data_IF_703804093438
#
_entry.id   IF_703804093438
#
_cell.length_a   1.000
_cell.length_b   1.000
_cell.length_c   1.000
_cell.angle_alpha   90.00
_cell.angle_beta   90.00
_cell.angle_gamma   90.00
#
_symmetry.space_group_name_H-M   'P 1'
#
loop_
_entity.id
_entity.type
_entity.pdbx_description
1 polymer ?
#
# COMPACT_ATOMS: atom_id res chain seq x y z
N UNK A 1 27.35 29.04 43.34
CA UNK A 1 26.03 30.60 42.45
C UNK A 1 25.90 29.52 41.10
N UNK A 2 27.29 29.43 40.08
CA UNK A 2 27.96 29.72 39.15
C UNK A 2 26.99 28.03 38.22
N UNK A 3 26.58 27.12 38.56
CA UNK A 3 26.85 26.19 37.97
C UNK A 3 25.01 25.82 37.78
N UNK A 4 24.10 26.50 38.94
CA UNK A 4 22.81 26.16 38.58
C UNK A 4 22.00 27.39 37.31
N UNK A 5 22.95 28.67 36.66
CA UNK A 5 22.35 28.53 35.74
C UNK A 5 22.81 28.84 34.49
N UNK A 6 23.58 27.52 34.10
CA UNK A 6 24.24 27.09 33.14
C UNK A 6 23.30 25.70 33.14
N UNK A 7 22.72 25.09 33.43
CA UNK A 7 21.47 24.02 34.19
C UNK A 7 20.46 24.40 33.62
N UNK A 8 20.21 25.63 33.98
CA UNK A 8 18.68 26.52 33.71
C UNK A 8 18.50 27.08 31.95
N UNK A 9 19.56 27.25 31.62
CA UNK A 9 20.31 27.79 30.16
C UNK A 9 19.87 26.51 29.02
N UNK A 10 20.56 25.66 29.68
CA UNK A 10 20.30 24.57 28.52
C UNK A 10 18.79 23.46 28.94
N UNK A 11 18.31 23.74 29.96
CA UNK A 11 16.64 23.36 30.13
C UNK A 11 15.70 24.34 28.93
N UNK A 12 15.60 25.41 28.22
CA UNK A 12 15.12 26.75 27.57
C UNK A 12 15.50 26.18 26.00
N UNK A 13 16.51 25.20 25.93
CA UNK A 13 16.61 24.65 24.61
C UNK A 13 15.95 23.51 23.85
N UNK A 14 15.84 23.22 25.09
CA UNK A 14 14.81 21.58 25.01
C UNK A 14 12.84 21.99 24.16
N UNK A 15 12.71 23.08 23.98
CA UNK A 15 11.28 23.44 23.64
C UNK A 15 11.04 23.15 22.07
N UNK A 16 10.99 22.02 21.95
CA UNK A 16 10.50 21.15 20.70
C UNK A 16 9.03 21.81 20.88
N UNK A 17 8.60 22.70 19.81
CA UNK A 17 8.04 23.40 19.76
C UNK A 17 6.62 22.09 19.00
N UNK A 18 5.56 21.85 19.07
CA UNK A 18 5.15 20.76 18.28
C UNK A 18 5.35 21.06 17.20
N UNK A 19 5.28 20.20 16.10
CA UNK A 19 5.58 20.74 14.42
C UNK A 19 4.01 20.48 14.53
N UNK A 20 3.19 21.62 13.65
CA UNK A 20 1.66 21.61 13.73
C UNK A 20 1.98 21.25 12.19
N UNK A 21 1.11 19.20 12.08
CA UNK A 21 1.18 19.20 10.32
C UNK A 21 0.55 20.16 9.93
N UNK A 22 1.02 20.43 8.77
CA UNK A 22 0.04 21.35 7.82
C UNK A 22 -1.02 20.80 7.11
N UNK A 23 -2.10 21.17 7.43
CA UNK A 23 -3.10 20.79 6.39
C UNK A 23 -3.27 21.91 5.45
N UNK A 24 -3.52 21.44 4.01
CA UNK A 24 -3.14 22.36 3.00
C UNK A 24 -5.05 22.00 2.49
N UNK A 25 -5.59 21.16 2.52
CA UNK A 25 -6.92 21.11 2.17
C UNK A 25 -8.01 22.54 2.68
N UNK A 26 -7.80 22.79 3.81
CA UNK A 26 -8.45 24.06 4.62
C UNK A 26 -8.05 25.53 4.05
N UNK A 27 -6.69 25.16 3.18
CA UNK A 27 -6.19 26.52 3.42
C UNK A 27 -6.82 26.98 1.71
N UNK A 28 -6.58 25.66 0.72
CA UNK A 28 -7.60 25.50 -0.54
C UNK A 28 -9.00 25.84 -0.56
N UNK A 29 -9.87 25.26 0.52
CA UNK A 29 -11.24 25.35 0.25
C UNK A 29 -11.95 26.52 -0.30
N UNK A 30 -11.44 27.99 0.05
CA UNK A 30 -11.90 29.36 -0.21
C UNK A 30 -11.83 29.57 -1.57
N UNK A 31 -11.03 28.76 -2.43
CA UNK A 31 -10.41 28.63 -4.38
C UNK A 31 -10.97 27.59 -4.76
N UNK A 32 -12.43 27.97 -5.51
CA UNK A 32 -13.12 26.82 -6.15
C UNK A 32 -12.47 26.68 -7.11
N UNK A 33 -11.69 27.45 -7.93
CA UNK A 33 -10.42 26.97 -8.87
C UNK A 33 -9.28 26.09 -8.89
N UNK A 34 -9.15 25.79 -7.51
CA UNK A 34 -8.43 25.07 -7.04
C UNK A 34 -9.15 23.87 -6.62
N UNK A 35 -10.28 23.48 -6.61
CA UNK A 35 -11.19 22.31 -6.40
C UNK A 35 -10.55 21.11 -6.66
N UNK A 36 -10.30 21.13 -8.02
CA UNK A 36 -10.07 19.58 -8.55
C UNK A 36 -8.32 19.28 -7.86
N UNK A 37 -7.65 20.69 -7.85
CA UNK A 37 -6.11 20.44 -7.32
C UNK A 37 -6.46 19.92 -5.93
N UNK A 38 -7.43 20.31 -5.28
CA UNK A 38 -7.35 19.93 -3.77
C UNK A 38 -8.05 18.36 -3.32
N UNK A 39 -9.28 17.88 -4.23
CA UNK A 39 -9.61 16.74 -4.61
C UNK A 39 -8.60 15.66 -4.80
N UNK A 40 -7.65 16.41 -6.01
CA UNK A 40 -6.09 15.15 -5.94
C UNK A 40 -5.29 14.83 -5.30
N UNK A 41 -4.95 16.21 -3.61
CA UNK A 41 -4.34 15.77 -2.96
C UNK A 41 -4.83 15.27 -1.80
N UNK A 42 -6.08 15.07 -1.68
CA UNK A 42 -6.74 14.41 -0.70
C UNK A 42 -7.62 12.79 -1.21
N UNK A 43 -7.64 12.66 -2.42
CA UNK A 43 -7.86 11.14 -3.18
C UNK A 43 -6.26 10.45 -3.67
N UNK A 44 -5.56 11.11 -3.01
CA UNK A 44 -3.96 10.41 -3.15
C UNK A 44 -3.12 10.26 -1.61
N UNK A 45 -2.23 9.65 -2.17
CA UNK A 45 -1.42 9.14 -0.17
C UNK A 45 -0.64 10.82 -0.34
N UNK A 46 -0.66 11.54 -1.01
CA UNK A 46 0.08 13.15 -0.46
C UNK A 46 -0.68 13.65 0.12
N UNK A 47 -1.55 13.63 0.92
CA UNK A 47 -1.77 14.23 2.27
C UNK A 47 -1.02 13.76 3.28
N UNK A 48 -0.81 12.03 3.41
CA UNK A 48 0.20 11.47 4.34
C UNK A 48 1.61 12.08 4.26
N UNK A 49 2.21 12.53 3.06
CA UNK A 49 3.54 12.61 2.69
C UNK A 49 3.62 14.14 3.80
N UNK A 50 2.92 14.53 3.83
CA UNK A 50 2.74 15.99 4.54
C UNK A 50 2.57 16.05 5.88
N UNK A 51 2.25 15.29 6.34
CA UNK A 51 2.46 14.99 7.81
C UNK A 51 3.79 15.28 8.27
N UNK A 52 3.57 16.04 9.20
CA UNK A 52 5.10 16.04 9.55
C UNK A 52 5.93 17.03 8.68
N UNK A 53 5.63 17.83 7.62
CA UNK A 53 6.54 18.72 7.45
C UNK A 53 5.72 20.06 7.98
N UNK A 54 6.86 20.78 7.43
CA UNK A 54 7.04 22.28 7.66
C UNK A 54 7.72 23.23 7.15
N UNK A 55 7.12 24.44 6.28
CA UNK A 55 8.28 25.05 5.56
C UNK A 55 8.02 24.79 3.74
N UNK A 56 6.90 24.49 3.80
CA UNK A 56 6.32 24.25 2.28
C UNK A 56 5.50 25.30 1.09
N UNK A 57 6.13 24.80 0.22
CA UNK A 57 5.62 25.94 -0.77
C UNK A 57 5.01 24.65 -2.51
N UNK A 58 3.41 25.03 -2.50
CA UNK A 58 2.32 24.28 -3.29
C UNK A 58 2.61 25.20 -4.51
N UNK A 59 2.56 24.55 -5.05
CA UNK A 59 2.47 24.75 -7.03
C UNK A 59 1.07 24.74 -7.20
N UNK A 60 -0.06 25.46 -7.12
CA UNK A 60 -0.75 24.97 -7.46
C UNK A 60 -1.66 25.07 -8.71
N UNK A 61 -2.07 24.05 -9.01
CA UNK A 61 -3.01 23.73 -10.62
C UNK A 61 -4.05 24.57 -10.67
N UNK A 62 -4.84 25.22 -11.25
CA UNK A 62 -6.00 26.22 -11.93
C UNK A 62 -6.47 24.95 -12.50
N UNK A 63 -8.09 24.45 -12.29
CA UNK A 63 -8.62 23.93 -12.63
C UNK A 63 -8.96 23.39 -14.37
N UNK A 64 -8.70 25.10 -14.93
CA UNK A 64 -8.18 25.12 -15.77
C UNK A 64 -7.53 24.26 -17.02
N UNK A 65 -6.27 24.08 -15.81
CA UNK A 65 -4.92 23.87 -16.68
C UNK A 65 -4.64 22.25 -16.24
N UNK A 66 -5.54 22.37 -15.03
CA UNK A 66 -5.84 20.48 -14.93
C UNK A 66 -6.35 19.79 -15.85
N UNK A 67 -7.96 20.23 -16.54
CA UNK A 67 -8.78 19.87 -17.40
C UNK A 67 -8.30 19.85 -18.89
N UNK A 68 -7.26 20.51 -19.26
CA UNK A 68 -6.59 20.83 -20.35
C UNK A 68 -5.36 19.53 -20.71
N UNK A 69 -5.21 18.97 -19.75
CA UNK A 69 -4.11 18.03 -18.94
C UNK A 69 -4.78 16.76 -19.31
N UNK A 70 -3.93 15.52 -19.62
CA UNK A 70 -4.49 14.25 -19.66
C UNK A 70 -4.40 13.57 -18.21
N UNK A 71 -4.49 14.36 -17.22
CA UNK A 71 -4.05 14.28 -15.23
C UNK A 71 -5.44 13.89 -15.00
N UNK A 72 -6.68 14.47 -15.71
CA UNK A 72 -7.73 14.64 -15.15
C UNK A 72 -8.50 13.28 -16.17
N UNK A 73 -8.07 13.67 -17.72
CA UNK A 73 -9.20 12.34 -18.25
C UNK A 73 -8.58 11.48 -19.14
N UNK A 74 -7.56 10.83 -18.13
CA UNK A 74 -6.87 9.43 -18.73
C UNK A 74 -7.97 8.04 -18.61
N UNK A 75 -8.71 8.06 -20.34
CA UNK A 75 -9.43 6.78 -20.18
C UNK A 75 -9.14 5.18 -19.88
N UNK A 76 -8.70 5.25 -18.79
CA UNK A 76 -8.55 3.58 -18.56
C UNK A 76 -8.43 3.08 -17.31
N UNK A 77 -9.75 2.18 -17.27
CA UNK A 77 -10.60 1.58 -15.78
C UNK A 77 -8.95 1.11 -15.33
N UNK A 78 -8.53 1.04 -14.72
CA UNK A 78 -7.50 0.37 -14.07
C UNK A 78 -6.61 1.44 -12.75
N UNK A 79 -6.43 0.36 -11.87
CA UNK A 79 -6.44 1.00 -10.32
C UNK A 79 -5.45 2.11 -10.23
N UNK A 80 -4.84 2.20 -11.74
CA UNK A 80 -3.45 3.20 -11.08
C UNK A 80 -3.39 4.34 -10.97
N UNK A 81 -4.56 5.32 -11.50
CA UNK A 81 -4.72 6.54 -11.41
C UNK A 81 -4.70 7.32 -9.95
N UNK A 82 -4.47 7.01 -8.94
CA UNK A 82 -4.36 7.63 -7.79
C UNK A 82 -2.92 7.69 -7.43
N UNK A 83 -2.28 6.71 -8.56
CA UNK A 83 -0.37 6.55 -7.75
C UNK A 83 0.43 7.66 -9.08
N UNK A 84 0.10 7.99 -9.91
CA UNK A 84 0.66 8.52 -10.77
C UNK A 84 -0.48 10.40 -10.60
N UNK A 85 -1.59 10.15 -9.99
CA UNK A 85 -1.79 11.71 -9.59
C UNK A 85 -0.84 12.07 -8.36
N UNK A 86 -1.19 11.05 -7.68
CA UNK A 86 -0.07 11.69 -6.50
C UNK A 86 1.25 11.90 -6.58
N UNK A 87 2.14 11.21 -7.76
CA UNK A 87 3.89 11.69 -7.97
C UNK A 87 3.91 12.71 -8.52
N UNK A 88 2.56 13.28 -9.34
CA UNK A 88 3.01 14.26 -9.86
C UNK A 88 2.66 15.51 -8.86
N UNK A 89 1.27 15.52 -8.21
CA UNK A 89 1.05 16.46 -6.95
C UNK A 89 2.20 16.24 -6.40
N UNK A 90 3.31 15.29 -6.10
CA UNK A 90 4.15 15.57 -4.90
C UNK A 90 5.58 16.61 -5.28
N UNK A 91 5.99 16.24 -7.03
CA UNK A 91 6.08 17.51 -8.13
C UNK A 91 6.14 18.51 -7.72
N UNK A 92 4.87 18.94 -7.29
CA UNK A 92 4.20 20.12 -7.46
C UNK A 92 4.29 20.58 -6.20
N UNK A 93 4.59 19.81 -5.19
CA UNK A 93 4.99 20.59 -3.40
C UNK A 93 6.37 20.56 -3.27
N UNK A 94 7.20 21.71 -2.87
CA UNK A 94 8.41 22.07 -2.83
C UNK A 94 8.73 22.09 -1.17
N UNK A 95 9.78 21.51 -0.17
CA UNK A 95 10.09 21.27 0.72
C UNK A 95 11.17 22.51 1.11
N UNK A 96 10.57 24.05 0.82
CA UNK A 96 10.86 25.06 1.58
C UNK A 96 9.94 26.10 1.37
N UNK A 97 9.74 27.00 2.28
CA UNK A 97 8.66 28.55 2.06
C UNK A 97 9.77 29.12 0.71
N UNK A 98 8.31 29.28 -0.22
CA UNK A 98 8.87 30.43 -1.10
C UNK A 98 7.67 31.64 -1.24
N UNK A 99 7.97 32.76 -1.22
CA UNK A 99 7.30 33.75 -1.78
C UNK A 99 7.52 34.50 -2.67
N UNK A 100 6.08 34.23 -3.90
CA UNK A 100 6.55 35.67 -5.08
C UNK A 100 7.01 36.39 -4.96
N UNK A 101 7.13 37.40 -3.91
CA UNK A 101 7.87 38.58 -3.90
C UNK A 101 9.31 38.25 -3.34
N UNK A 102 10.19 37.40 -3.08
CA UNK A 102 11.32 36.84 -2.72
C UNK A 102 11.84 35.88 -3.89
N UNK A 103 10.77 35.54 -4.82
CA UNK A 103 11.20 35.02 -6.23
C UNK A 103 11.38 35.95 -7.30
N UNK A 104 11.07 37.20 -6.80
CA UNK A 104 10.50 38.42 -7.83
C UNK A 104 11.72 39.13 -7.22
N UNK A 105 11.93 39.22 -5.98
CA UNK A 105 13.31 40.00 -5.49
C UNK A 105 15.17 39.63 -5.95
N UNK A 106 14.93 38.42 -5.88
CA UNK A 106 16.36 37.30 -5.60
C UNK A 106 17.17 37.56 -6.58
N UNK A 107 18.53 37.42 -6.43
CA UNK A 107 19.46 37.94 -7.31
C UNK A 107 19.09 36.86 -8.47
N UNK A 108 19.93 37.72 -9.49
CA UNK A 108 19.37 36.88 -10.80
C UNK A 108 20.48 35.45 -11.34
N UNK A 109 19.79 34.69 -11.07
CA UNK A 109 20.44 33.50 -11.39
C UNK A 109 18.86 32.20 -11.28
N UNK A 110 19.49 31.19 -11.23
CA UNK A 110 18.99 29.62 -11.48
C UNK A 110 18.45 28.95 -10.01
N UNK A 111 17.22 29.20 -8.89
CA UNK A 111 17.56 28.47 -7.80
C UNK A 111 16.82 27.05 -7.90
N UNK A 112 17.58 25.99 -7.31
CA UNK A 112 17.15 24.79 -7.71
C UNK A 112 16.50 24.56 -6.33
N UNK A 113 15.09 23.75 -6.27
CA UNK A 113 15.03 23.34 -4.82
C UNK A 113 14.30 22.23 -4.78
N UNK A 114 14.20 21.54 -4.12
CA UNK A 114 13.73 20.14 -3.83
C UNK A 114 11.92 19.75 -3.80
N UNK A 115 11.61 19.15 -4.39
CA UNK A 115 10.37 18.62 -4.22
C UNK A 115 10.03 17.53 -3.53
N UNK A 116 8.63 17.47 -3.06
CA UNK A 116 8.29 16.19 -2.08
C UNK A 116 8.58 15.05 -3.18
N UNK A 117 7.98 14.92 -4.05
CA UNK A 117 8.86 13.59 -4.89
C UNK A 117 10.10 13.30 -5.27
N UNK A 118 11.23 14.40 -4.89
CA UNK A 118 12.84 13.79 -4.78
C UNK A 118 12.86 13.49 -3.07
N UNK A 119 12.08 14.14 -1.93
CA UNK A 119 12.42 13.54 -0.89
C UNK A 119 11.96 12.10 -0.20
N UNK A 120 10.86 11.62 -1.21
CA UNK A 120 10.22 10.19 -1.02
C UNK A 120 11.02 9.28 -1.58
N UNK A 121 12.25 9.68 -2.60
CA UNK A 121 13.22 8.20 -2.98
C UNK A 121 12.56 8.00 -4.08
N UNK A 122 11.22 8.22 -4.79
CA UNK A 122 10.65 7.96 -5.76
C UNK A 122 11.60 8.63 -7.47
N UNK A 123 12.48 9.45 -7.27
CA UNK A 123 13.02 10.39 -8.03
C UNK A 123 14.65 9.82 -8.62
N UNK A 124 14.27 9.34 -10.02
CA UNK A 124 15.81 9.23 -10.50
C UNK A 124 17.38 9.80 -10.65
N UNK A 125 18.22 9.68 -9.23
CA UNK A 125 19.09 10.86 -9.31
C UNK A 125 18.68 12.36 -8.64
N UNK A 126 18.90 13.10 -9.69
CA UNK A 126 19.03 14.79 -9.83
C UNK A 126 17.60 15.42 -10.69
N UNK A 127 16.32 13.93 -10.67
CA UNK A 127 15.37 14.40 -11.17
C UNK A 127 13.97 15.02 -10.60
N UNK A 128 14.10 14.76 -9.44
CA UNK A 128 12.92 15.39 -8.44
C UNK A 128 13.11 17.01 -8.25
N UNK A 129 14.16 17.51 -8.90
CA UNK A 129 14.60 18.87 -8.34
C UNK A 129 13.55 19.92 -9.26
N UNK A 130 13.29 21.34 -8.99
CA UNK A 130 12.83 21.84 -9.79
C UNK A 130 13.94 23.19 -9.43
N UNK A 131 13.85 24.37 -10.93
CA UNK A 131 14.71 25.21 -10.92
C UNK A 131 13.73 26.35 -11.54
N UNK A 132 13.63 27.24 -10.15
CA UNK A 132 13.42 28.80 -10.13
C UNK A 132 14.00 29.42 -11.41
N UNK A 133 13.58 30.20 -12.25
CA UNK A 133 14.44 31.23 -12.86
C UNK A 133 13.83 32.38 -13.15
N UNK A 134 13.95 33.42 -12.84
CA UNK A 134 13.52 35.02 -12.96
C UNK A 134 14.01 35.64 -14.23
N UNK A 135 12.64 36.03 -14.69
CA UNK A 135 12.83 36.83 -16.12
C UNK A 135 12.79 37.53 -15.85
N UNK A 136 14.23 38.83 -15.76
CA UNK A 136 14.00 40.27 -15.58
C UNK A 136 12.95 41.17 -16.55
N UNK A 137 12.90 40.69 -18.30
CA UNK A 137 12.11 41.51 -18.98
C UNK A 137 11.21 41.31 -18.82
N UNK A 138 10.18 40.29 -18.62
CA UNK A 138 8.80 39.86 -18.32
C UNK A 138 8.34 40.08 -16.74
N UNK A 139 9.10 39.97 -15.92
CA UNK A 139 8.76 40.37 -14.44
C UNK A 139 8.00 39.09 -14.10
N UNK A 140 8.51 37.71 -14.77
CA UNK A 140 7.61 36.48 -14.20
C UNK A 140 8.73 35.33 -13.60
N UNK A 141 7.94 34.38 -12.89
CA UNK A 141 9.40 33.34 -12.46
C UNK A 141 9.00 32.32 -13.43
N UNK A 142 9.59 31.83 -13.73
CA UNK A 142 9.77 30.47 -14.57
C UNK A 142 9.93 29.41 -13.21
N UNK A 143 9.25 28.41 -13.43
CA UNK A 143 9.74 26.89 -13.05
C UNK A 143 10.23 25.81 -13.94
N UNK A 144 10.97 25.44 -14.06
CA UNK A 144 11.67 23.95 -14.89
C UNK A 144 11.92 23.09 -14.58
N UNK A 145 11.50 22.08 -14.85
CA UNK A 145 11.46 20.26 -14.66
C UNK A 145 12.56 20.00 -15.84
N UNK A 146 12.68 18.82 -15.68
CA UNK A 146 13.85 18.12 -17.02
C UNK A 146 12.69 17.76 -17.83
N UNK A 147 11.43 17.78 -17.65
CA UNK A 147 10.46 17.72 -18.82
C UNK A 147 9.67 18.06 -19.45
N UNK A 148 10.15 19.89 -18.44
CA UNK A 148 8.84 20.71 -18.89
C UNK A 148 8.90 22.27 -17.96
N UNK A 149 8.33 22.85 -18.53
CA UNK A 149 8.28 24.30 -17.63
C UNK A 149 7.29 25.21 -17.38
N UNK A 150 6.86 25.57 -16.36
CA UNK A 150 5.90 26.09 -15.74
C UNK A 150 6.31 27.82 -15.87
N UNK A 151 5.14 28.87 -15.41
CA UNK A 151 5.59 29.92 -14.88
C UNK A 151 4.42 30.32 -13.77
N UNK A 152 4.98 30.67 -12.62
CA UNK A 152 4.45 31.10 -11.70
C UNK A 152 3.03 32.31 -11.80
N UNK A 153 1.90 32.41 -12.01
CA UNK A 153 1.19 33.25 -12.04
C UNK A 153 0.77 34.37 -11.43
N UNK A 154 0.78 33.96 -9.81
CA UNK A 154 -0.11 34.57 -8.85
C UNK A 154 0.31 33.96 -7.56
N UNK A 155 0.49 34.55 -6.28
CA UNK A 155 0.53 34.09 -4.97
C UNK A 155 -0.90 34.57 -4.63
N UNK A 156 -1.63 32.90 -3.97
CA UNK A 156 -2.95 32.22 -3.68
C UNK A 156 -2.91 32.72 -2.65
N UNK A 157 -2.00 31.73 -1.51
CA UNK A 157 -1.95 32.45 0.15
C UNK A 157 -0.38 32.06 0.61
N UNK A 158 -0.15 33.12 1.54
CA UNK A 158 1.22 33.17 2.41
C UNK A 158 0.83 33.52 3.50
N UNK A 159 1.24 32.15 4.08
CA UNK A 159 1.15 31.98 5.62
C UNK A 159 2.67 31.86 5.81
N UNK A 160 3.46 33.20 6.08
CA UNK A 160 5.63 33.10 6.49
C UNK A 160 6.02 32.47 7.06
N UNK A 161 6.75 31.63 6.59
CA UNK A 161 7.88 30.80 7.03
C UNK A 161 7.39 29.27 7.48
N UNK A 162 5.79 29.24 7.00
CA UNK A 162 5.02 27.80 7.05
C UNK A 162 4.77 27.19 5.80
N UNK A 163 3.72 27.92 5.09
CA UNK A 163 3.40 27.23 3.58
C UNK A 163 2.75 28.85 2.68
N UNK A 164 3.49 28.45 1.82
CA UNK A 164 3.26 29.28 0.32
C UNK A 164 2.42 28.86 -0.37
N UNK A 165 1.52 29.42 -1.38
CA UNK A 165 0.27 28.58 -2.47
C UNK A 165 0.49 29.80 -3.57
N UNK A 166 1.24 28.90 -4.51
CA UNK A 166 1.62 29.68 -5.81
C UNK A 166 1.06 28.81 -7.16
N UNK A 167 0.22 29.82 -7.60
CA UNK A 167 -0.36 28.97 -9.04
C UNK A 167 0.51 29.41 -9.88
N UNK A 168 0.36 28.39 -10.94
CA UNK A 168 1.05 27.94 -11.75
C UNK A 168 0.61 27.68 -13.25
N UNK A 169 0.93 28.28 -14.63
CA UNK A 169 0.07 27.81 -16.05
C UNK A 169 0.45 26.64 -16.33
N UNK A 170 1.25 25.70 -15.82
CA UNK A 170 1.11 24.42 -17.00
C UNK A 170 1.70 23.10 -15.85
N UNK A 171 1.64 21.72 -16.11
CA UNK A 171 1.62 20.90 -15.39
C UNK A 171 3.34 20.78 -15.70
N UNK A 172 3.50 20.95 -14.37
CA UNK A 172 5.21 19.45 -13.87
C UNK A 172 5.06 18.14 -13.80
N UNK A 173 5.53 17.77 -14.76
CA UNK A 173 5.34 16.28 -14.85
C UNK A 173 7.08 15.65 -14.43
N UNK A 174 7.07 15.12 -13.72
CA UNK A 174 8.87 14.02 -13.33
C UNK A 174 9.28 13.87 -14.74
N UNK A 175 10.38 13.47 -14.45
CA UNK A 175 11.24 13.23 -15.67
C UNK A 175 10.85 11.61 -16.07
N UNK A 176 10.25 10.99 -16.61
CA UNK A 176 10.68 9.68 -17.60
C UNK A 176 8.65 9.22 -17.25
N UNK A 177 8.24 10.26 -16.94
CA UNK A 177 6.60 10.01 -17.38
C UNK A 177 6.07 10.45 -18.33
N UNK A 178 5.79 9.42 -19.19
CA UNK A 178 5.01 9.48 -20.51
C UNK A 178 3.99 8.99 -20.60
N UNK A 179 2.92 9.13 -21.07
CA UNK A 179 1.49 8.98 -21.39
C UNK A 179 1.40 7.72 -22.32
N UNK A 180 1.50 7.92 -23.11
CA UNK A 180 2.03 6.33 -24.17
C UNK A 180 2.50 5.87 -23.82
N UNK A 181 2.93 5.43 -22.98
CA UNK A 181 4.28 4.20 -22.71
C UNK A 181 3.61 3.02 -21.23
N UNK A 182 2.68 3.39 -20.95
CA UNK A 182 2.17 2.87 -20.00
C UNK A 182 1.55 1.42 -20.25
N UNK A 183 1.78 0.85 -21.79
CA UNK A 183 1.83 -0.53 -22.07
C UNK A 183 2.88 -1.54 -21.83
N UNK A 184 4.19 -0.63 -21.76
CA UNK A 184 4.92 -1.36 -22.42
C UNK A 184 6.32 -0.64 -20.88
N UNK A 185 6.40 0.16 -20.32
CA UNK A 185 7.64 0.79 -19.24
C UNK A 185 7.51 0.09 -17.56
N UNK A 186 7.91 -0.12 -16.57
CA UNK A 186 7.97 -0.98 -15.97
C UNK A 186 8.23 0.37 -14.77
N UNK A 187 7.68 0.72 -13.93
CA UNK A 187 7.82 1.71 -12.45
C UNK A 187 9.43 1.90 -12.55
N UNK A 188 9.79 3.06 -11.77
CA UNK A 188 11.34 3.28 -11.25
C UNK A 188 10.69 2.25 -10.16
N UNK A 189 11.33 1.26 -10.76
CA UNK A 189 11.10 -0.55 -10.05
C UNK A 189 12.31 -0.43 -9.30
N UNK A 190 11.97 -0.95 -7.85
CA UNK A 190 13.02 -0.90 -6.84
C UNK A 190 13.61 -2.16 -7.55
N UNK A 191 15.14 -1.68 -7.62
CA UNK A 191 15.91 -3.32 -7.68
C UNK A 191 15.56 -3.89 -6.61
N UNK A 192 14.78 -5.09 -6.76
CA UNK A 192 14.49 -5.88 -5.15
C UNK A 192 16.12 -6.32 -4.64
N UNK A 193 16.40 -6.68 -5.64
CA UNK A 193 18.01 -7.59 -5.54
C UNK A 193 18.85 -6.83 -5.18
N UNK A 194 19.10 -5.02 -5.57
CA UNK A 194 19.80 -4.29 -5.19
C UNK A 194 19.69 -3.95 -3.86
N UNK A 195 18.51 -3.59 -3.07
CA UNK A 195 17.94 -3.50 -1.95
C UNK A 195 18.62 -4.39 -1.17
N UNK A 196 18.15 -5.68 -1.68
CA UNK A 196 18.59 -6.86 -0.54
C UNK A 196 20.21 -6.88 -0.49
N UNK A 197 21.17 -6.84 -0.96
CA UNK A 197 22.36 -6.82 -1.44
C UNK A 197 22.18 -5.96 -0.23
N UNK A 198 22.16 -4.54 -0.60
CA UNK A 198 22.28 -3.31 0.30
C UNK A 198 21.95 -3.40 1.82
N UNK A 199 20.88 -4.08 1.82
CA UNK A 199 20.59 -4.52 3.42
C UNK A 199 21.47 -5.56 4.27
N UNK A 200 22.18 -6.28 3.09
CA UNK A 200 22.68 -7.07 3.79
C UNK A 200 22.30 -8.21 4.36
N UNK A 201 22.52 -9.96 4.93
CA UNK A 201 22.29 -10.82 5.22
C UNK A 201 20.81 -11.22 4.88
N UNK A 202 20.75 -10.74 2.87
CA UNK A 202 19.51 -11.43 2.33
C UNK A 202 20.59 -12.26 1.15
N UNK A 203 21.80 -12.50 1.13
CA UNK A 203 22.91 -12.97 0.11
C UNK A 203 22.12 -14.12 -0.93
N UNK A 204 21.91 -14.71 -0.10
CA UNK A 204 20.94 -16.41 -0.76
C UNK A 204 19.57 -16.26 -1.36
N UNK A 205 18.78 -15.73 -0.84
CA UNK A 205 17.62 -15.22 -1.16
C UNK A 205 17.80 -14.52 -2.54
N UNK A 206 18.32 -13.07 -2.26
CA UNK A 206 18.86 -12.78 -3.70
C UNK A 206 19.64 -13.69 -5.05
N UNK A 207 20.21 -13.77 -4.89
CA UNK A 207 20.84 -15.31 -6.05
C UNK A 207 19.40 -16.08 -6.32
N UNK A 208 18.58 -16.57 -5.57
CA UNK A 208 17.42 -17.35 -5.74
C UNK A 208 16.20 -16.97 -6.75
N UNK A 209 16.42 -15.24 -6.39
CA UNK A 209 15.38 -14.55 -7.56
C UNK A 209 16.24 -14.42 -8.52
N UNK A 210 17.75 -13.95 -8.97
CA UNK A 210 18.00 -13.56 -9.77
C UNK A 210 18.23 -14.87 -11.33
N UNK A 211 18.70 -15.84 -10.33
CA UNK A 211 18.92 -17.00 -11.18
C UNK A 211 17.25 -17.95 -11.22
N UNK A 212 16.17 -17.44 -10.33
CA UNK A 212 15.60 -18.13 -11.07
C UNK A 212 14.46 -17.24 -12.14
N UNK A 213 14.95 -16.02 -12.34
CA UNK A 213 14.16 -14.43 -13.34
C UNK A 213 12.36 -14.58 -12.62
N UNK A 214 12.15 -14.75 -11.59
CA UNK A 214 11.10 -14.47 -10.85
C UNK A 214 10.89 -12.92 -11.06
N UNK A 215 12.18 -11.81 -10.67
CA UNK A 215 12.45 -10.68 -10.44
C UNK A 215 10.75 -9.71 -11.82
N UNK A 216 11.52 -10.08 -12.66
CA UNK A 216 10.28 -9.59 -13.70
C UNK A 216 8.84 -9.97 -13.32
N UNK A 217 8.28 -10.95 -12.85
CA UNK A 217 7.28 -11.43 -12.54
C UNK A 217 6.75 -10.45 -11.05
N UNK A 218 7.81 -10.68 -10.40
CA UNK A 218 7.65 -9.34 -9.09
C UNK A 218 7.50 -7.59 -9.45
N UNK A 219 8.63 -7.15 -10.17
CA UNK A 219 8.27 -5.85 -10.55
C UNK A 219 6.80 -5.09 -11.84
N UNK A 220 7.02 -6.64 -12.22
CA UNK A 220 5.13 -6.28 -13.21
C UNK A 220 3.97 -6.18 -12.44
N UNK A 221 4.42 -6.97 -10.37
CA UNK A 221 3.06 -7.11 -9.93
C UNK A 221 3.16 -5.78 -8.92
N UNK A 222 4.09 -5.13 -8.92
CA UNK A 222 4.79 -3.78 -7.99
C UNK A 222 3.61 -3.04 -8.94
N UNK A 223 3.20 -3.20 -9.91
CA UNK A 223 2.40 -1.81 -10.56
C UNK A 223 0.92 -2.30 -10.52
N UNK A 224 0.27 -3.09 -9.96
CA UNK A 224 -0.82 -3.32 -9.04
C UNK A 224 -1.30 -2.70 -7.94
N UNK A 225 -1.84 -4.02 -7.26
CA UNK A 225 -1.93 -3.38 -5.68
C UNK A 225 -0.98 -3.36 -4.64
N UNK A 226 0.80 -3.04 -5.09
CA UNK A 226 1.58 -3.63 -4.61
C UNK A 226 2.41 -5.00 -4.25
N UNK A 227 2.68 -5.20 -3.77
CA UNK A 227 3.99 -6.16 -2.93
C UNK A 227 4.19 -6.20 -1.94
N UNK A 228 3.62 -7.18 -0.80
CA UNK A 228 4.63 -7.21 0.04
C UNK A 228 5.65 -8.41 0.23
N UNK A 229 7.13 -8.64 0.21
CA UNK A 229 7.41 -10.12 0.21
C UNK A 229 8.62 -10.10 1.73
N UNK A 230 8.44 -11.34 2.15
CA UNK A 230 8.24 -12.00 3.66
C UNK A 230 9.90 -12.67 3.40
N UNK A 231 10.87 -12.20 3.18
CA UNK A 231 12.16 -12.86 2.83
C UNK A 231 12.95 -13.29 3.75
N UNK A 232 13.60 -14.55 3.80
CA UNK A 232 14.28 -15.41 4.86
C UNK A 232 15.78 -14.29 4.66
N UNK A 233 16.60 -14.32 5.91
CA UNK A 233 17.80 -14.04 5.97
C UNK A 233 18.87 -15.11 5.87
N UNK A 234 19.64 -14.37 5.25
CA UNK A 234 21.09 -15.82 5.21
C UNK A 234 21.12 -16.84 6.30
N UNK A 235 20.94 -16.35 7.56
CA UNK A 235 20.82 -17.15 8.66
C UNK A 235 19.61 -18.25 8.63
N UNK A 236 18.71 -17.47 8.17
CA UNK A 236 16.91 -18.32 8.18
C UNK A 236 17.93 -19.80 7.04
N UNK A 237 18.29 -19.40 6.24
CA UNK A 237 18.73 -21.08 5.50
C UNK A 237 20.18 -21.30 5.70
N UNK A 238 20.89 -21.44 6.60
CA UNK A 238 21.75 -22.08 7.70
C UNK A 238 21.20 -22.66 8.53
N UNK A 239 19.86 -21.79 9.26
CA UNK A 239 19.34 -22.92 10.22
C UNK A 239 17.82 -23.93 9.85
N UNK A 240 17.90 -23.98 8.59
CA UNK A 240 16.79 -24.60 7.42
C UNK A 240 17.69 -26.12 8.00
N UNK A 241 16.77 -27.60 8.64
CA UNK A 241 17.22 -28.94 8.79
C UNK A 241 17.60 -29.10 7.55
N UNK A 242 18.63 -30.03 7.23
CA UNK A 242 19.27 -30.40 6.51
C UNK A 242 18.05 -31.59 5.74
N UNK A 243 16.98 -32.02 6.02
CA UNK A 243 15.73 -32.75 5.37
C UNK A 243 15.06 -31.66 4.01
N UNK A 244 14.81 -30.50 4.67
CA UNK A 244 14.14 -29.51 4.32
C UNK A 244 15.19 -28.85 2.86
N UNK A 245 16.41 -28.86 3.51
CA UNK A 245 17.22 -28.30 2.63
C UNK A 245 17.50 -29.38 1.37
N UNK A 246 17.52 -30.57 1.60
CA UNK A 246 17.80 -31.61 0.77
C UNK A 246 16.12 -31.53 -0.43
N UNK A 247 15.32 -31.25 0.40
CA UNK A 247 14.34 -31.51 -0.45
C UNK A 247 14.06 -30.02 -1.09
N UNK A 248 14.64 -29.14 -0.91
CA UNK A 248 14.38 -27.54 -1.90
C UNK A 248 14.85 -27.73 -3.03
N UNK A 249 16.61 -28.53 -2.81
CA UNK A 249 17.54 -28.78 -3.98
C UNK A 249 17.16 -29.95 -4.74
N UNK A 250 16.08 -30.83 -4.55
CA UNK A 250 15.67 -31.42 -5.41
C UNK A 250 14.34 -31.18 -5.81
N UNK A 251 14.21 -30.00 -5.33
CA UNK A 251 12.81 -29.53 -6.78
C UNK A 251 12.58 -29.22 -7.85
N UNK A 252 12.45 -29.26 -8.82
CA UNK A 252 12.49 -28.44 -10.18
C UNK A 252 12.62 -26.93 -10.20
N UNK A 253 13.04 -26.33 -11.27
CA UNK A 253 13.34 -25.07 -11.21
C UNK A 253 12.05 -24.17 -11.12
N UNK A 254 10.82 -24.37 -11.82
CA UNK A 254 9.26 -24.47 -11.32
C UNK A 254 8.97 -24.31 -10.17
N UNK A 255 9.03 -25.61 -9.53
CA UNK A 255 8.60 -25.65 -7.85
C UNK A 255 9.65 -24.43 -7.17
N UNK A 256 11.07 -24.82 -7.56
CA UNK A 256 11.79 -23.40 -6.84
C UNK A 256 10.69 -22.16 -7.02
N UNK A 257 10.53 -21.54 -8.25
CA UNK A 257 10.10 -20.33 -8.61
C UNK A 257 8.61 -20.38 -7.56
N UNK A 258 7.97 -21.31 -7.50
CA UNK A 258 7.11 -21.20 -6.87
C UNK A 258 7.19 -20.66 -5.33
N UNK A 259 8.63 -21.69 -4.73
CA UNK A 259 8.68 -21.12 -3.45
C UNK A 259 9.10 -19.91 -3.36
N UNK A 260 9.89 -19.14 -4.32
CA UNK A 260 9.64 -17.76 -3.94
C UNK A 260 8.55 -17.03 -4.33
N UNK A 261 7.50 -17.54 -4.97
CA UNK A 261 6.15 -16.67 -5.02
C UNK A 261 5.58 -16.66 -3.88
N UNK A 262 5.72 -17.65 -2.97
CA UNK A 262 5.04 -18.10 -1.91
C UNK A 262 5.60 -17.57 -0.51
N UNK A 263 6.75 -16.44 -0.92
CA UNK A 263 7.27 -15.66 -0.17
C UNK A 263 6.54 -14.13 -0.47
N UNK A 264 6.09 -13.88 -1.05
CA UNK A 264 5.77 -12.92 -1.98
C UNK A 264 3.66 -12.75 -1.96
N UNK A 265 2.90 -11.35 -1.12
CA UNK A 265 1.74 -11.45 -0.83
C UNK A 265 1.37 -10.32 -1.97
N UNK A 266 0.48 -10.31 -2.75
CA UNK A 266 0.31 -9.94 -4.53
C UNK A 266 -0.22 -8.47 -3.96
N UNK A 267 -0.47 -7.92 -2.71
CA UNK A 267 -0.61 -6.18 -1.90
C UNK A 267 0.35 -5.95 -1.35
N UNK A 268 0.58 -4.46 -1.52
CA UNK A 268 1.15 -3.76 0.23
C UNK A 268 0.66 -3.35 0.93
N UNK A 269 1.14 -4.17 2.00
CA UNK A 269 0.83 -4.31 3.55
C UNK A 269 1.93 -3.75 4.17
N UNK A 270 1.75 -2.31 4.80
CA UNK A 270 2.75 -1.90 5.69
C UNK A 270 2.73 -2.93 6.76
N UNK A 271 3.97 -2.43 7.97
CA UNK A 271 4.17 -3.53 8.91
C UNK A 271 3.14 -3.14 9.90
N UNK A 272 2.61 -2.17 10.00
CA UNK A 272 1.75 -1.80 11.16
C UNK A 272 -0.09 -2.09 10.73
N UNK A 273 0.10 -2.48 9.64
CA UNK A 273 -1.18 -3.05 9.41
C UNK A 273 -1.10 -4.54 9.29
N UNK A 274 0.10 -5.59 9.18
CA UNK A 274 0.32 -6.95 9.74
C UNK A 274 0.37 -6.74 10.87
N UNK A 275 0.53 -5.59 12.13
CA UNK A 275 0.59 -5.88 13.56
C UNK A 275 -1.15 -5.74 13.98
N UNK A 276 -2.27 -5.12 13.08
CA UNK A 276 -3.12 -4.81 13.43
C UNK A 276 -4.55 -6.03 12.63
N UNK A 277 -3.62 -7.08 12.33
CA UNK A 277 -4.38 -8.14 11.32
C UNK A 277 -4.64 -9.24 12.18
N UNK A 278 -6.29 -9.74 12.33
CA UNK A 278 -6.65 -11.01 13.10
C UNK A 278 -7.10 -11.89 12.47
N UNK A 279 -5.76 -12.88 12.26
CA UNK A 279 -6.15 -14.04 11.64
C UNK A 279 -6.57 -14.24 10.22
N UNK A 280 -6.51 -13.52 9.39
CA UNK A 280 -7.25 -13.87 7.69
C UNK A 280 -5.49 -14.59 7.42
N UNK A 281 -6.43 -16.07 6.69
CA UNK A 281 -5.87 -16.75 5.43
C UNK A 281 -5.55 -15.54 3.85
N UNK A 282 -4.07 -15.69 3.60
CA UNK A 282 -3.45 -14.58 3.03
C UNK A 282 -3.20 -15.61 1.47
N UNK A 283 -3.86 -15.12 0.69
CA UNK A 283 -3.19 -15.89 -0.24
C UNK A 283 -1.88 -15.30 -0.84
N UNK A 284 -1.03 -15.80 -1.54
CA UNK A 284 0.46 -15.71 -2.14
C UNK A 284 0.22 -15.68 -3.84
N UNK A 285 1.52 -14.69 -4.16
CA UNK A 285 1.70 -14.95 -6.12
C UNK A 285 1.60 -16.58 -6.23
N UNK A 286 2.19 -17.16 -5.23
CA UNK A 286 1.86 -18.67 -5.78
C UNK A 286 0.44 -19.41 -5.66
N UNK A 287 -0.50 -18.48 -5.31
CA UNK A 287 -1.54 -19.10 -5.22
C UNK A 287 -2.55 -18.57 -6.38
N UNK A 288 -2.08 -17.65 -7.00
CA UNK A 288 -2.85 -17.08 -8.49
C UNK A 288 -2.56 -17.76 -9.45
N UNK A 289 -1.13 -18.96 -9.27
CA UNK A 289 -0.72 -19.80 -10.75
C UNK A 289 -1.36 -21.24 -10.12
N UNK A 290 -1.74 -21.20 -9.12
CA UNK A 290 -1.73 -23.33 -8.44
C UNK A 290 -2.76 -23.25 -7.98
N UNK A 291 -3.97 -22.05 -7.95
CA UNK A 291 -5.26 -22.16 -7.55
C UNK A 291 -5.33 -21.73 -5.63
N UNK A 292 -6.80 -21.47 -5.85
CA UNK A 292 -7.69 -20.94 -4.81
C UNK A 292 -7.21 -21.58 -3.70
N UNK A 293 -7.42 -21.27 -2.54
CA UNK A 293 -6.74 -21.75 -1.47
C UNK A 293 -5.44 -23.06 -0.85
N UNK A 294 -4.69 -22.43 -1.77
CA UNK A 294 -3.12 -23.23 -2.55
C UNK A 294 -2.50 -21.97 -1.57
N UNK A 295 -1.25 -22.29 -1.32
CA UNK A 295 0.04 -21.78 -1.19
C UNK A 295 -0.35 -20.46 -0.29
N UNK A 296 -0.95 -20.39 0.40
CA UNK A 296 -1.53 -19.63 1.52
C UNK A 296 -0.53 -19.08 3.10
N UNK A 297 -0.56 -17.89 3.32
CA UNK A 297 0.00 -17.90 4.82
C UNK A 297 -0.97 -17.54 6.02
N UNK A 298 -0.50 -17.84 6.91
CA UNK A 298 -1.17 -17.30 8.52
C UNK A 298 -0.61 -16.25 8.75
N UNK A 299 -1.26 -15.17 9.13
CA UNK A 299 -0.48 -14.22 9.57
C UNK A 299 -1.07 -13.73 10.96
N UNK A 300 -0.08 -14.33 11.89
CA UNK A 300 -0.31 -14.20 13.49
C UNK A 300 0.60 -12.95 14.30
N UNK A 301 0.06 -12.71 15.38
CA UNK A 301 0.99 -12.15 16.22
C UNK A 301 1.45 -12.85 17.70
N UNK A 302 2.53 -13.08 18.30
CA UNK A 302 3.40 -14.06 18.65
C UNK A 302 4.39 -12.77 19.62
N UNK A 303 4.60 -13.31 20.86
CA UNK A 303 4.96 -12.32 21.58
C UNK A 303 5.18 -10.58 21.46
N UNK A 304 3.82 -10.21 20.41
CA UNK A 304 3.90 -8.50 20.13
C UNK A 304 4.33 -7.93 18.25
N UNK A 305 5.29 -9.33 17.95
CA UNK A 305 5.79 -9.38 16.46
C UNK A 305 4.74 -9.91 16.06
N UNK A 306 4.77 -9.54 14.26
CA UNK A 306 3.95 -10.11 13.63
C UNK A 306 4.67 -11.52 13.23
N UNK A 307 4.15 -12.26 13.01
CA UNK A 307 4.92 -13.63 12.76
C UNK A 307 4.29 -14.67 11.21
N UNK A 308 4.91 -15.37 10.48
CA UNK A 308 4.28 -15.82 9.61
C UNK A 308 4.08 -17.56 9.65
N UNK A 309 3.17 -17.60 9.66
CA UNK A 309 2.82 -19.78 10.37
C UNK A 309 2.40 -20.07 8.56
N UNK A 310 3.31 -21.07 8.12
CA UNK A 310 2.55 -22.00 7.06
C UNK A 310 2.40 -23.03 7.12
N UNK A 311 1.73 -23.63 8.46
CA UNK A 311 1.89 -24.85 8.91
C UNK A 311 2.95 -26.01 9.05
N UNK A 312 3.80 -25.58 8.85
CA UNK A 312 5.16 -26.36 9.15
C UNK A 312 6.19 -25.64 9.48
N UNK A 313 6.16 -23.99 9.22
CA UNK A 313 7.14 -23.53 10.04
C UNK A 313 6.38 -21.85 10.43
N UNK A 314 6.53 -21.72 11.65
CA UNK A 314 6.52 -20.28 12.38
C UNK A 314 7.68 -19.49 12.26
N UNK A 315 7.43 -18.27 11.69
CA UNK A 315 8.58 -17.74 10.86
C UNK A 315 8.16 -16.08 11.69
N UNK A 316 8.74 -15.33 12.59
CA UNK A 316 8.60 -13.71 13.29
C UNK A 316 9.26 -12.93 11.92
N UNK A 317 8.39 -11.74 11.57
CA UNK A 317 9.14 -10.68 11.28
C UNK A 317 10.36 -10.11 11.81
N UNK A 318 11.67 -10.34 11.92
CA UNK A 318 12.61 -9.43 12.17
C UNK A 318 13.24 -8.23 12.13
N UNK A 319 12.80 -7.96 10.96
CA UNK A 319 13.11 -6.74 10.55
C UNK A 319 12.76 -6.05 9.27
N UNK A 320 12.22 -4.80 9.22
CA UNK A 320 11.64 -4.00 8.14
C UNK A 320 13.07 -3.89 7.15
N UNK A 321 13.74 -3.86 5.79
CA UNK A 321 14.40 -3.96 5.08
C UNK A 321 13.87 -2.38 3.74
N UNK A 322 12.67 -2.46 3.51
CA UNK A 322 12.06 -1.47 2.71
C UNK A 322 10.20 -0.83 3.39
N UNK A 323 9.92 -0.27 3.44
CA UNK A 323 8.76 -0.22 3.36
C UNK A 323 8.08 1.14 2.56
N UNK A 324 8.08 1.31 1.61
CA UNK A 324 7.75 2.08 0.07
C UNK A 324 6.66 2.29 -0.52
N UNK A 325 5.36 2.37 -0.47
CA UNK A 325 3.99 2.16 -1.44
C UNK A 325 4.65 2.42 -2.76
N UNK A 326 4.60 1.57 -3.94
CA UNK A 326 3.85 -0.02 -3.57
C UNK A 326 4.63 -0.99 -3.12
N UNK A 327 5.56 -1.30 -2.67
CA UNK A 327 6.43 -2.34 -2.54
C UNK A 327 6.95 -2.32 -0.77
N UNK A 328 6.69 -3.10 0.15
CA UNK A 328 7.49 -3.49 1.07
C UNK A 328 8.14 -4.84 1.32
N UNK A 329 9.12 -4.84 1.67
CA UNK A 329 10.12 -5.83 2.10
C UNK A 329 10.61 -5.84 3.63
N UNK A 330 10.14 -7.50 4.36
CA UNK A 330 10.01 -7.44 5.53
C UNK A 330 11.54 -9.14 5.38
N UNK A 331 12.44 -9.03 6.76
CA UNK A 331 13.06 -10.20 6.80
C UNK A 331 12.22 -11.08 7.67
N UNK A 332 12.48 -12.13 7.22
CA UNK A 332 11.54 -13.39 8.12
C UNK A 332 12.37 -14.50 9.00
N UNK A 333 12.72 -14.55 10.03
CA UNK A 333 13.49 -15.38 10.81
C UNK A 333 13.66 -17.04 10.43
N UNK A 334 12.65 -17.40 9.32
CA UNK A 334 13.00 -18.98 8.76
C UNK A 334 12.46 -19.06 7.55
N UNK A 335 13.00 -19.67 6.60
CA UNK A 335 12.59 -19.95 4.78
C UNK A 335 10.86 -20.41 4.97
N UNK A 336 9.67 -20.00 4.62
CA UNK A 336 8.67 -19.91 4.34
C UNK A 336 8.42 -21.56 3.71
N UNK A 337 7.70 -22.32 3.85
CA UNK A 337 7.80 -24.10 3.21
C UNK A 337 6.08 -23.99 3.00
N UNK A 338 5.99 -23.98 1.79
CA UNK A 338 4.64 -24.38 1.07
C UNK A 338 4.55 -25.95 1.44
N UNK A 339 2.96 -26.38 2.47
CA UNK A 339 2.73 -27.52 2.44
C UNK A 339 2.32 -28.34 1.25
N UNK A 340 2.08 -27.69 0.43
CA UNK A 340 2.13 -28.75 -1.41
C UNK A 340 3.36 -29.25 -1.61
N UNK A 341 4.68 -28.85 -1.11
CA UNK A 341 6.14 -29.51 -1.25
C UNK A 341 6.91 -30.01 -0.18
N UNK A 342 6.32 -29.80 0.67
CA UNK A 342 7.25 -29.70 2.30
C UNK A 342 6.69 -30.96 3.10
N UNK A 343 5.45 -30.93 3.38
CA UNK A 343 4.69 -32.12 4.12
C UNK A 343 5.01 -33.33 3.79
N UNK A 344 4.93 -34.10 5.11
CA UNK A 344 5.36 -35.34 4.88
C UNK A 344 4.41 -36.18 4.82
N UNK A 345 2.76 -35.99 4.83
CA UNK A 345 1.98 -36.72 3.74
C UNK A 345 1.43 -36.08 2.65
N UNK A 346 0.78 -36.76 1.86
CA UNK A 346 0.43 -36.25 0.47
C UNK A 346 -1.15 -35.51 1.13
N UNK A 347 -1.24 -34.97 0.66
CA UNK A 347 -2.75 -33.64 0.94
C UNK A 347 -3.48 -34.35 -0.46
N UNK A 348 -4.68 -35.40 -0.46
CA UNK A 348 -5.39 -35.60 -1.19
C UNK A 348 -6.47 -33.97 -1.23
N UNK A 349 -6.63 -33.93 -2.67
CA UNK A 349 -7.84 -33.03 -2.74
C UNK A 349 -9.67 -33.75 -2.68
N UNK A 350 -9.68 -33.82 -1.26
CA UNK A 350 -11.58 -33.03 -2.11
C UNK A 350 -12.44 -32.41 -0.91
N UNK A 351 -13.49 -31.99 -1.34
CA UNK A 351 -14.14 -31.65 -0.65
C UNK A 351 -14.41 -30.09 -0.01
N UNK A 352 -15.48 -29.50 -0.31
CA UNK A 352 -15.55 -28.11 1.07
C UNK A 352 -16.97 -28.92 2.09
N UNK A 353 -16.31 -28.41 3.44
CA UNK A 353 -17.44 -28.48 4.23
C UNK A 353 -17.74 -29.54 5.06
N UNK A 354 -16.54 -28.93 6.29
CA UNK A 354 -17.41 -29.39 7.75
C UNK A 354 -16.30 -28.34 8.97
N UNK A 355 -16.99 -27.78 9.45
CA UNK A 355 -16.44 -26.98 10.88
C UNK A 355 -15.24 -27.69 11.61
N UNK A 356 -14.34 -26.98 12.55
CA UNK A 356 -13.78 -27.28 13.46
C UNK A 356 -14.33 -27.99 14.88
N UNK A 357 -13.29 -29.08 15.00
CA UNK A 357 -14.02 -29.18 16.75
C UNK A 357 -12.22 -30.10 17.29
N UNK A 358 -12.17 -28.97 18.25
CA UNK A 358 -10.73 -29.74 19.29
C UNK A 358 -10.38 -30.94 19.02
N UNK A 359 -8.85 -30.67 19.53
CA UNK A 359 -8.64 -31.99 19.98
C UNK A 359 -8.62 -32.27 21.61
N UNK A 360 -9.39 -33.73 22.01
CA UNK A 360 -9.01 -34.26 22.91
C UNK A 360 -8.23 -35.74 22.89
N UNK A 361 -7.73 -36.09 24.02
CA UNK A 361 -7.18 -37.45 24.39
C UNK A 361 -7.40 -38.40 24.08
N UNK A 362 -7.03 -39.63 24.47
CA UNK A 362 -7.76 -40.77 24.73
C UNK A 362 -7.87 -41.33 25.56
N UNK A 363 -8.92 -41.91 26.04
CA UNK A 363 -8.93 -42.94 27.36
C UNK A 363 -9.72 -44.34 26.66
N UNK A 364 -9.49 -45.06 27.60
CA UNK A 364 -9.41 -46.62 27.48
C UNK A 364 -10.70 -47.41 27.93
N UNK A 365 -10.50 -48.38 27.12
CA UNK A 365 -11.54 -49.82 27.06
C UNK A 365 -11.87 -50.43 27.82
N UNK A 366 -13.30 -50.20 27.87
CA UNK A 366 -14.18 -51.13 28.67
C UNK A 366 -15.51 -52.18 27.77
N UNK A 367 -15.65 -53.04 27.54
CA UNK A 367 -16.83 -53.77 27.03
C UNK A 367 -18.12 -53.62 27.12
N UNK A 368 -19.25 -53.97 26.32
CA UNK A 368 -20.58 -53.97 25.58
C UNK A 368 -21.63 -54.47 26.89
N UNK A 369 -22.62 -53.68 26.49
CA UNK A 369 -23.81 -54.03 27.42
C UNK A 369 -24.99 -55.59 26.33
N UNK A 370 -26.11 -56.00 26.98
CA UNK A 370 -26.72 -56.39 26.35
C UNK A 370 -28.02 -56.46 25.71
N UNK A 371 -28.64 -57.43 25.57
CA UNK A 371 -29.80 -57.61 24.67
C UNK A 371 -31.53 -58.03 25.59
N UNK A 372 -32.12 -57.57 24.52
CA UNK A 372 -33.72 -57.72 25.09
C UNK A 372 -34.59 -57.05 26.31
N UNK A 373 -35.58 -57.04 26.05
CA UNK A 373 -37.11 -57.39 25.16
C UNK A 373 -38.04 -56.29 25.11
N UNK A 374 -39.81 -56.68 24.68
CA UNK A 374 -39.63 -56.29 23.35
C UNK A 374 -41.21 -55.49 23.44
N UNK A 375 -42.05 -55.56 22.18
CA UNK A 375 -43.33 -55.05 21.77
C UNK A 375 -44.11 -54.07 22.39
N UNK A 376 -45.05 -52.80 21.34
CA UNK A 376 -45.87 -53.38 20.35
C UNK A 376 -46.34 -52.42 19.31
N UNK A 377 -46.59 -52.93 18.51
CA UNK A 377 -46.97 -52.48 16.86
C UNK A 377 -47.79 -51.29 16.68
N UNK A 378 -47.59 -49.92 15.89
CA UNK A 378 -48.40 -50.79 14.59
C UNK A 378 -47.35 -49.54 13.46
N UNK A 379 -47.64 -50.04 11.99
CA UNK A 379 -46.69 -49.44 11.11
C UNK A 379 -48.28 -49.20 9.96
N UNK A 380 -48.20 -48.54 8.60
CA UNK A 380 -47.65 -47.48 7.83
C UNK A 380 -48.46 -46.90 7.36
N UNK A 381 -47.92 -46.22 6.24
CA UNK A 381 -48.28 -46.05 4.66
C UNK A 381 -47.55 -44.53 4.50
N UNK A 382 -46.84 -44.09 3.92
CA UNK A 382 -46.25 -43.81 2.66
C UNK A 382 -46.79 -42.71 1.29
N UNK A 383 -46.33 -42.62 0.59
CA UNK A 383 -46.65 -41.19 -0.44
C UNK A 383 -46.74 -39.78 0.14
N UNK A 384 -46.30 -38.54 -0.92
CA UNK A 384 -45.28 -38.49 -1.90
C UNK A 384 -45.42 -36.98 -2.34
N UNK A 385 -44.16 -36.02 -2.44
CA UNK A 385 -44.50 -35.07 -3.18
C UNK A 385 -45.21 -34.91 -4.24
N UNK A 386 -45.53 -33.29 -4.84
CA UNK A 386 -44.90 -33.32 -5.94
C UNK A 386 -44.31 -31.29 -6.01
N UNK A 387 -43.70 -31.08 -6.29
CA UNK A 387 -43.07 -29.69 -6.88
C UNK A 387 -43.91 -29.69 -8.06
N UNK A 388 -44.43 -27.81 -8.15
CA UNK A 388 -44.33 -27.28 -9.66
C UNK A 388 -44.93 -25.66 -9.14
N UNK A 389 -43.87 -24.60 -9.12
CA UNK A 389 -44.87 -23.33 -9.41
C UNK A 389 -43.63 -22.58 -10.78
N UNK A 390 -44.30 -22.46 -12.00
CA UNK A 390 -43.74 -21.72 -12.74
C UNK A 390 -44.63 -20.21 -13.39
N UNK A 391 -44.57 -19.04 -13.17
CA UNK A 391 -44.34 -18.18 -13.62
C UNK A 391 -46.02 -17.86 -14.39
N UNK A 392 -46.92 -16.55 -14.29
CA UNK A 392 -46.18 -15.56 -15.18
C UNK A 392 -47.55 -14.03 -14.47
N UNK A 393 -46.55 -13.17 -14.68
CA UNK A 393 -47.41 -11.61 -15.06
C UNK A 393 -48.13 -11.22 -14.58
N UNK A 394 -48.21 -9.53 -14.27
CA UNK A 394 -48.21 -8.72 -15.01
C UNK A 394 -49.77 -8.16 -13.88
N UNK A 395 -49.57 -7.09 -13.38
CA UNK A 395 -50.12 -5.20 -13.77
C UNK A 395 -50.96 -4.75 -12.90
N UNK A 396 -50.32 -3.66 -12.89
CA UNK A 396 -51.52 -2.33 -12.55
C UNK A 396 -51.99 -2.05 -11.67
N UNK A 397 -51.39 -0.77 -10.98
CA UNK A 397 -51.74 0.50 -10.15
C UNK A 397 -52.67 0.68 -8.97
N UNK A 398 -52.03 1.51 -8.44
CA UNK A 398 -52.90 2.86 -7.97
C UNK A 398 -52.87 2.71 -6.34
N UNK A 399 -52.49 4.16 -5.93
CA UNK A 399 -52.92 5.06 -4.68
C UNK A 399 -51.98 4.42 -3.17
N UNK A 400 -51.16 5.08 -2.68
CA UNK A 400 -51.30 6.36 -1.78
C UNK A 400 -51.72 5.82 -0.25
N UNK A 401 -51.33 5.59 0.67
CA UNK A 401 -51.22 6.15 2.27
C UNK A 401 -50.11 6.84 2.63
N UNK A 402 -50.69 8.06 2.62
CA UNK A 402 -49.37 8.89 3.27
C UNK A 402 -49.86 8.85 4.87
N UNK A 403 -48.86 8.49 5.87
CA UNK A 403 -48.53 9.31 7.24
C UNK A 403 -47.52 10.17 6.91
N UNK A 404 -47.99 11.85 7.45
CA UNK A 404 -47.60 13.10 7.79
C UNK A 404 -47.46 12.37 8.97
N UNK A 405 -45.94 12.46 10.61
CA UNK A 405 -45.70 12.84 11.45
C UNK A 405 -45.37 14.40 11.59
N UNK A 406 -46.20 15.26 11.98
CA UNK A 406 -45.95 16.89 11.96
C UNK A 406 -44.61 16.75 13.14
N UNK A 407 -44.03 18.02 13.25
CA UNK A 407 -43.07 18.81 13.93
C UNK A 407 -44.25 19.41 14.64
N UNK A 408 -43.78 19.71 16.27
CA UNK A 408 -44.29 21.40 16.78
C UNK A 408 -43.08 22.10 17.03
N UNK A 409 -42.88 23.10 16.54
CA UNK A 409 -42.12 24.16 17.09
C UNK A 409 -43.26 24.95 18.46
N UNK A 410 -42.63 25.41 19.53
CA UNK A 410 -42.76 26.86 19.95
C UNK A 410 -41.91 27.04 21.14
N UNK A 411 -41.14 28.55 20.87
CA UNK A 411 -40.85 29.27 21.64
C UNK A 411 -40.73 29.48 22.93
N UNK A 412 -40.20 30.01 23.80
CA UNK A 412 -39.94 30.72 25.05
C UNK A 412 -38.32 31.62 24.81
#
# INVERSE_FOLDING_TARGET
PHFTLLSYLLLLSASHSPVLSINITPLLSPYPDLADFSDLITTTSVAADLIGRSSITVLALPNAVLRHSDLAHSPVSSEFSPLYAGDVIRYHILLEYLSLTDLLRGPPGVRTVTTLFQATGRSTGNFGYVNFKRNTGSKTVTVASPAGNATVVSQIKSLPYNISILSVNSLLVPYGFDLKDFGARPSPGINITQVLIDAGNFNVVAWMLSASGVEAEFERKEGGAGITMLLPTDEAFSDLAASYRLKLQSLSAEQKADVLRFHVLPSYYPLGSLERVVNPIEPTMATDLRGAGRFTLYISKVNGSVSIDTGIVQAPVIRTVIEQNPVAIFGVSKVLLPVEFFSKTPIEVDNPGAGFSGSVVPSPEVSPPPKNVPGVFLSPEKLSSPSGLAENALSAASKQGVVKLLGLWCIA
#
